data_IF_393976281978
#
_entry.id   IF_393976281978
#
_cell.length_a   1.000
_cell.length_b   1.000
_cell.length_c   1.000
_cell.angle_alpha   90.00
_cell.angle_beta   90.00
_cell.angle_gamma   90.00
#
_symmetry.space_group_name_H-M   'P 1'
#
loop_
_entity.id
_entity.type
_entity.pdbx_description
1 polymer ?
#
# COMPACT_ATOMS: atom_id res chain seq x y z
N UNK A 1 7.14 7.11 -19.85
CA UNK A 1 6.27 7.66 -18.35
C UNK A 1 5.74 6.60 -17.77
N UNK A 2 5.20 5.71 -18.23
CA UNK A 2 4.22 4.34 -17.77
C UNK A 2 5.24 3.16 -16.80
N UNK A 3 6.11 2.64 -17.12
CA UNK A 3 7.01 1.59 -17.08
C UNK A 3 7.32 2.37 -15.15
N UNK A 4 7.45 3.01 -14.16
CA UNK A 4 7.74 3.78 -13.16
C UNK A 4 6.02 2.47 -12.46
N UNK A 5 4.69 3.07 -12.66
CA UNK A 5 3.72 2.84 -12.26
C UNK A 5 3.26 1.33 -11.87
N UNK A 6 3.96 1.13 -13.50
CA UNK A 6 3.57 -0.44 -13.41
C UNK A 6 5.05 -1.71 -12.44
N UNK A 7 6.07 -1.11 -12.58
CA UNK A 7 6.85 -1.89 -11.95
C UNK A 7 6.35 -1.99 -10.24
N UNK A 8 6.27 -0.21 -9.71
CA UNK A 8 5.39 -0.40 -8.47
C UNK A 8 4.25 -1.04 -7.96
N UNK A 9 3.11 -1.34 -8.91
CA UNK A 9 1.89 -2.23 -9.16
C UNK A 9 2.28 -4.12 -8.89
N UNK A 10 3.63 -3.98 -9.90
CA UNK A 10 3.86 -5.54 -9.33
C UNK A 10 4.55 -5.92 -8.12
N UNK A 11 5.08 -4.65 -7.98
CA UNK A 11 6.41 -5.22 -6.73
C UNK A 11 5.00 -5.17 -5.53
N UNK A 12 4.00 -4.34 -5.38
CA UNK A 12 2.78 -4.70 -4.76
C UNK A 12 2.03 -5.95 -4.69
N UNK A 13 2.09 -6.34 -5.85
CA UNK A 13 1.03 -7.69 -5.88
C UNK A 13 1.94 -8.80 -6.01
N UNK A 14 3.19 -8.69 -5.95
CA UNK A 14 4.13 -9.87 -5.57
C UNK A 14 4.91 -10.18 -4.21
N UNK A 15 4.66 -9.02 -3.59
CA UNK A 15 4.48 -8.76 -2.12
C UNK A 15 3.33 -9.51 -1.21
N UNK A 16 2.60 -9.44 -1.89
CA UNK A 16 0.82 -9.57 -1.30
C UNK A 16 0.53 -11.08 -1.89
N UNK A 17 0.99 -11.54 -2.68
CA UNK A 17 0.73 -13.12 -3.56
C UNK A 17 2.54 -13.77 -2.45
N UNK A 18 3.23 -13.42 -2.05
CA UNK A 18 4.48 -14.36 -0.98
C UNK A 18 4.11 -14.51 0.66
N UNK A 19 2.83 -13.96 0.98
CA UNK A 19 2.62 -14.02 2.68
C UNK A 19 0.78 -14.45 2.50
N UNK A 20 0.65 -15.66 1.97
CA UNK A 20 -0.78 -16.36 2.37
C UNK A 20 -1.33 -16.54 3.47
N UNK A 21 -0.56 -16.66 4.27
CA UNK A 21 -1.09 -17.17 5.68
C UNK A 21 -0.70 -15.96 7.00
N UNK A 22 -0.09 -15.11 6.52
CA UNK A 22 -0.23 -13.61 7.81
C UNK A 22 -0.38 -12.95 7.35
N UNK A 23 -1.51 -12.37 5.98
CA UNK A 23 -1.78 -11.50 5.34
C UNK A 23 -1.76 -9.90 6.04
N UNK A 24 -2.68 -10.20 7.20
CA UNK A 24 -2.69 -9.05 7.80
C UNK A 24 -1.66 -8.11 8.80
N UNK A 25 -0.42 -9.08 9.49
CA UNK A 25 0.55 -8.41 9.87
C UNK A 25 1.13 -8.19 8.80
N UNK A 26 1.39 -8.61 8.02
CA UNK A 26 2.48 -8.13 6.86
C UNK A 26 2.06 -7.01 6.44
N UNK A 27 1.00 -6.89 6.09
CA UNK A 27 -0.07 -5.91 5.49
C UNK A 27 0.41 -4.50 6.38
N UNK A 28 0.06 -4.69 7.64
CA UNK A 28 0.14 -3.45 8.47
C UNK A 28 1.35 -3.06 8.57
N UNK A 29 2.54 -4.32 8.49
CA UNK A 29 4.25 -3.64 9.11
C UNK A 29 4.10 -2.89 7.58
N UNK A 30 4.35 -3.17 6.46
CA UNK A 30 4.54 -2.66 4.97
C UNK A 30 3.66 -1.12 5.01
N UNK A 31 2.44 -0.89 5.93
CA UNK A 31 1.80 0.27 6.03
C UNK A 31 2.38 1.33 6.75
N UNK A 32 2.86 0.60 8.00
CA UNK A 32 3.78 1.23 9.14
C UNK A 32 4.95 1.83 8.76
N UNK A 33 5.57 1.22 7.83
CA UNK A 33 7.21 1.38 7.11
C UNK A 33 6.95 2.81 6.29
N UNK A 34 5.68 2.77 5.08
CA UNK A 34 5.88 3.54 3.88
C UNK A 34 4.99 4.40 5.24
N UNK A 35 3.73 4.73 5.92
CA UNK A 35 3.66 5.80 6.61
C UNK A 35 4.56 6.73 7.15
N UNK A 36 5.45 6.27 7.96
CA UNK A 36 6.82 6.28 8.73
C UNK A 36 7.08 8.04 7.25
N UNK A 37 7.67 7.30 6.51
CA UNK A 37 8.24 8.09 5.47
C UNK A 37 7.48 9.62 4.78
N UNK A 38 6.44 8.93 4.70
CA UNK A 38 5.49 9.58 3.73
C UNK A 38 5.32 11.17 4.72
N UNK A 39 5.00 10.55 6.19
CA UNK A 39 4.27 11.46 7.01
C UNK A 39 5.72 12.73 6.99
N UNK A 40 6.71 12.04 7.08
CA UNK A 40 8.03 12.92 7.18
C UNK A 40 8.03 14.07 5.88
N UNK A 41 7.53 13.71 4.94
CA UNK A 41 7.42 14.65 3.80
C UNK A 41 6.01 15.05 3.77
N UNK A 42 5.05 14.91 3.66
CA UNK A 42 3.88 15.43 3.80
C UNK A 42 2.90 15.87 4.68
N UNK A 43 3.77 15.52 6.12
CA UNK A 43 3.06 15.79 7.74
C UNK A 43 1.79 14.61 7.41
N UNK A 44 1.04 14.49 8.60
CA UNK A 44 0.83 13.30 8.95
C UNK A 44 -0.94 13.86 8.86
N UNK A 45 -1.57 15.40 8.64
CA UNK A 45 -2.77 15.42 7.97
C UNK A 45 -2.93 15.05 6.68
N UNK A 46 -1.72 15.39 5.57
CA UNK A 46 -1.35 14.89 4.16
C UNK A 46 -1.84 13.38 4.34
N UNK A 47 -1.11 12.78 4.97
CA UNK A 47 -0.80 11.38 4.70
C UNK A 47 -2.71 10.75 5.25
N UNK A 48 -2.89 10.99 6.20
CA UNK A 48 -4.21 10.58 6.92
C UNK A 48 -5.33 11.37 5.39
N UNK A 49 -5.42 12.04 4.48
CA UNK A 49 -6.14 12.63 4.06
C UNK A 49 -5.79 11.53 2.28
N UNK A 50 -5.08 11.40 2.23
CA UNK A 50 -4.41 10.55 1.17
C UNK A 50 -5.07 8.73 1.60
N UNK A 51 -5.09 8.62 2.82
CA UNK A 51 -5.13 6.56 3.23
C UNK A 51 -6.48 7.13 3.22
N UNK A 52 -7.41 7.92 3.99
CA UNK A 52 -8.88 8.22 3.83
C UNK A 52 -9.65 8.24 2.25
N UNK A 53 -9.04 9.29 1.38
CA UNK A 53 -9.24 8.80 0.02
C UNK A 53 -9.09 7.65 -0.88
N UNK A 54 -8.13 6.90 -0.29
CA UNK A 54 -7.92 5.55 -0.58
C UNK A 54 -8.92 4.31 -0.35
N UNK A 55 -8.90 4.56 1.11
CA UNK A 55 -9.77 3.28 1.20
C UNK A 55 -11.82 3.96 0.94
N UNK A 56 -11.57 5.25 0.37
CA UNK A 56 -12.85 5.32 -0.26
C UNK A 56 -13.14 5.05 -1.31
N UNK A 57 -12.11 5.29 -2.25
CA UNK A 57 -11.92 4.93 -3.71
C UNK A 57 -12.42 3.32 -3.62
N UNK A 58 -11.62 2.70 -3.09
CA UNK A 58 -11.30 0.99 -2.57
C UNK A 58 -12.37 0.44 -1.92
N UNK A 59 -13.39 0.72 -1.37
CA UNK A 59 -14.61 0.26 -0.76
C UNK A 59 -15.56 0.36 -2.15
N UNK A 60 -15.56 0.74 -3.15
CA UNK A 60 -16.16 0.55 -4.10
C UNK A 60 -16.20 -1.10 -4.36
N UNK A 61 -15.17 -1.58 -4.30
CA UNK A 61 -14.42 -3.19 -4.68
C UNK A 61 -14.70 -4.01 -2.98
N UNK A 62 -14.57 -3.47 -2.27
CA UNK A 62 -13.85 -4.09 -0.96
C UNK A 62 -14.69 -3.08 -0.03
N UNK A 63 -16.52 -3.62 -0.02
CA UNK A 63 -17.06 -2.41 0.91
C UNK A 63 -16.76 -2.47 2.61
N UNK A 64 -16.09 -3.73 3.13
CA UNK A 64 -16.06 -3.94 4.46
C UNK A 64 -14.59 -3.22 4.88
N UNK A 65 -13.87 -2.44 4.07
CA UNK A 65 -12.40 -1.67 4.18
C UNK A 65 -13.19 -0.18 4.73
N UNK A 66 -14.23 -0.06 4.34
CA UNK A 66 -14.98 1.34 4.85
C UNK A 66 -15.23 1.81 6.04
N UNK A 67 -14.87 0.73 6.99
CA UNK A 67 -15.41 0.49 8.14
C UNK A 67 -13.88 0.62 9.18
N UNK A 68 -12.29 0.69 8.49
CA UNK A 68 -11.58 1.38 9.00
C UNK A 68 -11.13 2.72 8.57
N UNK A 69 -12.01 3.42 8.01
CA UNK A 69 -11.63 5.02 7.66
C UNK A 69 -11.95 5.69 8.32
N UNK A 70 -12.59 5.30 9.57
CA UNK A 70 -13.44 5.92 11.12
C UNK A 70 -12.85 6.41 11.82
N UNK A 71 -11.63 6.29 12.35
CA UNK A 71 -10.47 6.75 13.32
C UNK A 71 -9.80 7.59 13.16
N UNK A 72 -9.72 8.84 13.22
CA UNK A 72 -8.66 9.51 13.04
C UNK A 72 -7.29 9.72 13.87
N UNK A 73 -7.25 9.01 14.41
CA UNK A 73 -5.74 8.24 15.04
C UNK A 73 -5.31 7.65 14.89
N UNK A 74 -3.63 7.69 14.24
CA UNK A 74 -2.84 7.47 13.76
C UNK A 74 -2.27 5.92 14.23
N UNK A 75 -2.49 5.54 15.89
CA UNK A 75 -2.19 4.25 16.43
C UNK A 75 -3.28 3.18 15.88
N UNK A 76 -4.25 3.88 15.85
CA UNK A 76 -5.89 2.97 15.88
C UNK A 76 -6.46 2.61 13.95
N UNK A 77 -5.79 3.50 13.19
CA UNK A 77 -6.08 3.17 11.96
C UNK A 77 -6.01 1.93 11.43
N UNK A 78 -4.51 1.57 11.85
CA UNK A 78 -3.82 0.24 11.38
C UNK A 78 -4.44 -0.95 12.26
N UNK A 79 -4.70 -0.97 12.97
CA UNK A 79 -5.36 -1.51 13.63
C UNK A 79 -6.27 -2.23 13.58
N UNK A 80 -7.78 -1.45 12.80
CA UNK A 80 -8.70 -1.10 12.18
C UNK A 80 -8.76 -1.70 10.63
N UNK A 81 -7.58 -1.99 10.47
CA UNK A 81 -7.62 -2.12 9.22
C UNK A 81 -6.80 -3.59 9.30
N UNK A 82 -6.21 -4.01 10.73
CA UNK A 82 -5.84 -5.47 10.59
C UNK A 82 -6.79 -6.23 11.01
N UNK A 83 -7.62 -5.86 12.00
CA UNK A 83 -9.12 -6.35 12.25
C UNK A 83 -10.07 -6.77 10.72
N UNK A 84 -10.12 -5.90 10.09
CA UNK A 84 -10.98 -5.92 8.49
C UNK A 84 -10.14 -7.30 7.64
N UNK A 85 -8.82 -6.98 7.96
CA UNK A 85 -8.25 -7.91 6.94
C UNK A 85 -8.73 -9.40 8.03
N UNK A 86 -8.12 -9.30 9.00
CA UNK A 86 -8.58 -10.77 9.70
C UNK A 86 -9.66 -11.46 9.97
N UNK A 87 -11.16 -10.33 9.71
CA UNK A 87 -12.21 -10.92 9.13
C UNK A 87 -12.80 -11.39 7.92
N UNK A 88 -11.72 -11.54 7.05
CA UNK A 88 -11.55 -11.78 5.71
C UNK A 88 -10.73 -13.33 5.11
N UNK A 89 -11.19 -14.15 4.25
CA UNK A 89 -9.85 -14.63 3.49
C UNK A 89 -8.82 -14.59 3.32
N UNK A 90 -7.88 -15.03 3.51
CA UNK A 90 -6.40 -14.66 3.20
C UNK A 90 -6.34 -13.88 1.75
N UNK A 91 -6.74 -14.87 0.50
CA UNK A 91 -6.99 -14.13 -0.31
C UNK A 91 -7.49 -12.68 -0.69
N UNK A 92 -8.91 -12.68 -0.46
CA UNK A 92 -9.53 -11.83 -0.19
C UNK A 92 -8.49 -10.18 0.63
N UNK A 93 -7.99 -10.42 1.59
CA UNK A 93 -7.02 -9.62 2.55
C UNK A 93 -6.12 -8.77 1.47
N UNK A 94 -5.16 -10.16 0.82
CA UNK A 94 -4.28 -9.74 -0.31
C UNK A 94 -4.67 -8.60 -1.53
N UNK A 95 -5.75 -9.33 -2.10
CA UNK A 95 -6.11 -8.80 -3.59
C UNK A 95 -6.73 -7.51 -2.57
N UNK A 96 -7.32 -7.04 -1.18
CA UNK A 96 -7.98 -5.82 -1.27
C UNK A 96 -6.77 -4.77 -0.69
N UNK A 97 -5.41 -5.57 0.35
CA UNK A 97 -4.29 -4.67 0.46
C UNK A 97 -3.61 -4.21 -0.65
N UNK A 98 -3.73 -4.91 -1.45
CA UNK A 98 -3.00 -4.56 -2.93
C UNK A 98 -3.64 -3.20 -3.32
N UNK A 99 -5.33 -3.33 -3.65
CA UNK A 99 -5.63 -2.12 -4.18
C UNK A 99 -5.45 -1.19 -3.74
N UNK A 100 -5.73 -1.22 -2.17
CA UNK A 100 -4.97 -0.16 -1.46
C UNK A 100 -4.36 0.66 -1.26
N UNK A 101 -3.18 -0.30 -1.43
CA UNK A 101 -1.45 0.18 -1.54
C UNK A 101 -1.38 0.96 -3.57
N UNK A 102 -1.91 -0.14 -4.33
CA UNK A 102 -2.05 0.40 -5.36
C UNK A 102 -2.75 2.14 -5.57
N UNK A 103 -3.62 2.18 -5.22
CA UNK A 103 -4.34 3.30 -5.29
C UNK A 103 -3.76 4.59 -4.45
N UNK A 104 -3.56 4.22 -3.22
CA UNK A 104 -3.26 4.96 -2.50
C UNK A 104 -1.67 5.76 -2.98
N UNK A 105 -0.48 4.75 -3.72
CA UNK A 105 0.35 4.85 -4.27
C UNK A 105 0.38 5.57 -5.22
N UNK A 106 -0.98 5.48 -6.45
CA UNK A 106 -1.15 6.06 -7.31
C UNK A 106 -1.38 7.72 -7.54
N UNK A 107 -2.68 8.03 -6.27
CA UNK A 107 -2.65 9.28 -5.19
C UNK A 107 -1.42 10.17 -5.02
N UNK A 108 -0.30 9.30 -4.30
CA UNK A 108 0.59 10.28 -3.78
C UNK A 108 2.03 10.41 -5.43
N UNK A 109 1.45 9.42 -6.11
CA UNK A 109 2.25 9.49 -7.03
C UNK A 109 2.37 10.56 -7.99
N UNK A 110 0.60 10.82 -8.07
CA UNK A 110 0.03 11.84 -8.95
C UNK A 110 0.47 13.48 -8.39
N UNK A 111 0.52 13.18 -6.83
CA UNK A 111 0.64 14.68 -6.07
C UNK A 111 2.49 15.48 -6.17
N UNK A 112 3.25 14.04 -5.93
CA UNK A 112 4.45 14.48 -6.06
C UNK A 112 5.73 14.05 -6.78
N UNK A 113 4.69 12.86 -7.63
CA UNK A 113 5.57 12.46 -8.70
C UNK A 113 5.81 10.85 -8.64
N UNK A 114 6.22 10.70 -9.64
CA UNK A 114 6.16 8.56 -10.20
C UNK A 114 7.59 8.88 -9.25
N UNK A 115 8.82 9.60 -9.82
CA UNK A 115 9.77 9.12 -9.17
C UNK A 115 10.39 9.13 -7.61
N UNK A 116 9.10 10.34 -6.85
CA UNK A 116 9.34 10.05 -5.59
C UNK A 116 9.19 9.42 -4.62
N UNK A 117 7.56 9.07 -5.31
CA UNK A 117 7.06 7.90 -4.99
C UNK A 117 7.17 6.64 -4.67
N UNK A 118 8.34 6.26 -6.24
CA UNK A 118 9.20 5.04 -5.98
C UNK A 118 10.36 5.12 -5.19
N UNK A 119 10.66 6.58 -4.92
CA UNK A 119 12.17 6.56 -4.23
C UNK A 119 11.90 6.17 -2.55
N UNK A 120 10.46 6.86 -2.08
CA UNK A 120 9.81 6.43 -0.60
C UNK A 120 9.51 5.06 -0.41
N UNK A 121 8.77 4.58 -1.44
CA UNK A 121 9.04 3.05 -0.96
C UNK A 121 9.67 2.10 -1.42
N UNK A 122 11.01 2.51 -1.80
CA UNK A 122 11.81 1.38 -2.40
C UNK A 122 13.00 2.41 -1.00
N UNK A 123 12.61 2.86 -0.14
CA UNK A 123 13.37 3.14 1.15
C UNK A 123 12.04 2.94 2.16
N UNK A 124 11.12 2.28 2.13
CA UNK A 124 9.98 1.88 3.33
C UNK A 124 9.90 0.48 3.01
N UNK A 125 10.09 0.16 1.85
CA UNK A 125 9.96 -1.58 1.99
C UNK A 125 11.68 -2.28 1.50
N UNK A 126 12.58 -2.01 1.35
CA UNK A 126 13.58 -2.29 0.96
C UNK A 126 14.30 -2.62 -0.52
N UNK A 127 15.58 -1.91 -0.41
CA UNK A 127 15.88 -2.16 -2.26
C UNK A 127 15.83 -4.04 -2.74
N UNK A 128 16.33 -4.80 -1.48
CA UNK A 128 16.32 -6.21 -2.33
C UNK A 128 14.54 -6.93 -2.88
N UNK A 129 13.56 -6.42 -2.36
CA UNK A 129 12.11 -6.43 -2.83
C UNK A 129 11.98 -5.46 -4.47
N UNK A 130 12.26 -4.42 -4.76
CA UNK A 130 12.81 -3.70 -5.99
C UNK A 130 14.05 -4.14 -6.96
N UNK A 131 14.77 -4.54 -6.49
CA UNK A 131 15.93 -5.23 -7.27
C UNK A 131 15.00 -6.93 -7.74
N UNK A 132 14.28 -7.60 -7.17
CA UNK A 132 13.87 -8.88 -7.40
C UNK A 132 12.72 -8.33 -9.01
N UNK A 133 12.00 -7.08 -8.23
CA UNK A 133 11.15 -6.98 -9.41
C UNK A 133 11.71 -6.32 -10.66
N UNK A 134 12.56 -5.50 -10.73
CA UNK A 134 13.29 -4.94 -11.80
C UNK A 134 13.71 -6.10 -12.60
N UNK A 135 14.31 -7.00 -11.73
CA UNK A 135 15.19 -8.38 -12.75
C UNK A 135 13.69 -8.99 -13.50
N UNK A 136 12.54 -8.93 -13.26
CA UNK A 136 11.62 -9.99 -13.94
C UNK A 136 11.21 -9.15 -15.09
N UNK A 137 11.24 -7.55 -14.96
CA UNK A 137 10.58 -7.02 -16.37
C UNK A 137 11.74 -6.77 -17.59
N UNK A 138 13.09 -7.42 -16.55
CA UNK A 138 14.16 -7.65 -18.00
C UNK A 138 14.04 -8.54 -18.76
N UNK A 139 13.28 -9.63 -17.98
CA UNK A 139 13.15 -10.98 -18.28
C UNK A 139 11.99 -11.89 -19.56
N UNK A 140 11.14 -10.61 -19.45
CA UNK A 140 9.85 -11.08 -20.64
C UNK A 140 9.80 -10.18 -21.40
N UNK A 141 11.07 -8.86 -22.16
CA UNK A 141 11.33 -8.19 -23.17
C UNK A 141 12.02 -9.33 -24.16
#
# INVERSE_FOLDING_TARGET
METGSLLRHQIIKSLMAQHTEEVADVAINLWEQMATQIISIVGEAGFNSLYARSIFLTQSTYPWLAASSLSPQTDQRFAELKTSFEGQTPAQASDANSLLLITFTDILAALIGEQLTTRILRSAWGNDLWDRAGKELINES
#
